data_IF_969878505872
#
_entry.id   IF_969878505872
#
_cell.length_a   1.000
_cell.length_b   1.000
_cell.length_c   1.000
_cell.angle_alpha   90.00
_cell.angle_beta   90.00
_cell.angle_gamma   90.00
#
_symmetry.space_group_name_H-M   'P 1'
#
loop_
_entity.id
_entity.type
_entity.pdbx_description
1 polymer ?
#
# COMPACT_ATOMS: atom_id res chain seq x y z
N UNK A 1 -86.33 -12.92 -18.65
CA UNK A 1 -86.47 -13.84 -17.77
C UNK A 1 -84.64 -14.26 -18.11
N UNK A 2 -83.73 -13.53 -16.60
CA UNK A 2 -82.18 -13.71 -16.94
C UNK A 2 -82.46 -14.96 -16.21
N UNK A 3 -81.56 -15.88 -16.24
CA UNK A 3 -80.74 -17.42 -15.45
C UNK A 3 -79.38 -16.30 -14.89
N UNK A 4 -78.78 -16.59 -13.68
CA UNK A 4 -77.74 -16.42 -12.97
C UNK A 4 -76.88 -18.09 -13.59
N UNK A 5 -75.71 -17.61 -14.19
CA UNK A 5 -74.79 -18.86 -13.83
C UNK A 5 -73.88 -18.69 -12.39
N UNK A 6 -73.82 -19.53 -11.83
CA UNK A 6 -72.85 -19.39 -11.07
C UNK A 6 -71.62 -20.20 -11.03
N UNK A 7 -70.41 -19.39 -11.22
CA UNK A 7 -69.36 -20.10 -11.55
C UNK A 7 -68.70 -20.69 -9.99
N UNK A 8 -68.68 -21.51 -9.35
CA UNK A 8 -67.65 -22.30 -8.33
C UNK A 8 -66.58 -22.31 -9.20
N UNK A 9 -65.34 -21.61 -8.88
CA UNK A 9 -64.10 -21.66 -8.90
C UNK A 9 -63.23 -22.83 -7.49
N UNK A 10 -62.74 -24.13 -8.03
CA UNK A 10 -62.03 -24.54 -7.12
C UNK A 10 -60.65 -23.83 -7.13
N UNK A 11 -60.13 -23.39 -6.39
CA UNK A 11 -58.44 -22.68 -6.02
C UNK A 11 -58.08 -23.92 -5.38
N UNK A 12 -57.46 -24.59 -6.74
CA UNK A 12 -56.18 -25.87 -5.89
C UNK A 12 -55.29 -24.96 -5.88
N UNK A 13 -54.57 -25.44 -4.41
CA UNK A 13 -53.26 -24.46 -3.54
C UNK A 13 -52.09 -25.78 -4.40
N UNK A 14 -51.34 -25.31 -5.13
CA UNK A 14 -50.37 -25.95 -4.98
C UNK A 14 -49.15 -25.64 -4.02
N UNK A 15 -48.60 -26.01 -3.12
CA UNK A 15 -47.39 -26.10 -2.17
C UNK A 15 -46.68 -26.51 -3.10
N UNK A 16 -45.60 -25.00 -3.65
CA UNK A 16 -44.61 -25.60 -4.56
C UNK A 16 -43.42 -25.40 -3.10
N UNK A 17 -43.04 -26.09 -2.39
CA UNK A 17 -41.77 -26.23 -1.46
C UNK A 17 -40.65 -25.82 -2.34
N UNK A 18 -40.44 -24.76 -1.81
CA UNK A 18 -39.53 -23.99 -2.57
C UNK A 18 -38.15 -24.52 -1.52
N UNK A 19 -37.01 -25.59 -1.60
CA UNK A 19 -36.18 -25.89 -1.35
C UNK A 19 -35.09 -24.80 -1.81
N UNK A 20 -34.93 -24.15 -1.28
CA UNK A 20 -33.87 -22.76 -0.90
C UNK A 20 -32.67 -23.64 -0.30
N UNK A 21 -32.08 -24.07 -1.68
CA UNK A 21 -30.82 -24.61 -1.43
C UNK A 21 -29.90 -23.24 -0.92
N UNK A 22 -30.17 -22.79 0.57
CA UNK A 22 -28.83 -21.99 0.53
C UNK A 22 -27.12 -22.53 1.03
N UNK A 23 -26.73 -22.36 -0.51
CA UNK A 23 -25.64 -22.42 -0.24
C UNK A 23 -24.29 -21.66 0.89
N UNK A 24 -24.42 -22.36 2.06
CA UNK A 24 -23.40 -21.33 2.98
C UNK A 24 -22.35 -21.38 2.35
N UNK A 25 -22.29 -20.09 1.43
CA UNK A 25 -20.97 -19.45 1.25
C UNK A 25 -19.99 -19.20 2.58
N UNK A 26 -19.39 -19.98 3.68
CA UNK A 26 -18.77 -19.63 4.45
C UNK A 26 -17.28 -18.61 4.20
N UNK A 27 -18.73 -17.90 3.97
CA UNK A 27 -17.61 -16.46 4.56
C UNK A 27 -17.17 -16.82 5.74
N UNK A 28 -15.72 -17.18 5.43
CA UNK A 28 -15.15 -17.32 6.88
C UNK A 28 -14.36 -16.32 7.05
N UNK A 29 -15.16 -15.01 7.34
CA UNK A 29 -14.46 -13.68 8.59
C UNK A 29 -13.60 -14.01 8.98
N UNK A 30 -12.01 -14.03 8.35
CA UNK A 30 -11.17 -14.00 9.51
C UNK A 30 -11.44 -12.72 10.10
N UNK A 31 -11.34 -13.15 11.85
CA UNK A 31 -11.43 -12.01 12.52
C UNK A 31 -10.05 -11.34 12.44
N UNK A 32 -9.46 -10.59 11.48
CA UNK A 32 -8.60 -9.65 11.45
C UNK A 32 -8.25 -8.86 12.88
N UNK A 33 -7.20 -9.29 13.65
CA UNK A 33 -7.39 -8.68 14.68
C UNK A 33 -6.79 -6.98 14.34
N UNK A 34 -7.03 -6.56 14.32
CA UNK A 34 -6.86 -5.20 13.93
C UNK A 34 -6.26 -4.22 15.22
N UNK A 35 -5.48 -4.55 15.50
CA UNK A 35 -4.34 -3.24 16.61
C UNK A 35 -4.81 -1.94 16.35
N UNK A 36 -5.08 -1.46 15.47
CA UNK A 36 -5.23 0.27 15.61
C UNK A 36 -7.10 0.03 16.68
N UNK A 37 -8.12 -0.79 16.67
CA UNK A 37 -8.82 -0.50 17.73
C UNK A 37 -8.43 0.57 18.78
N UNK A 38 -9.16 1.41 19.27
CA UNK A 38 -9.00 2.22 19.68
C UNK A 38 -7.99 3.36 20.10
N UNK A 39 -6.96 2.91 18.67
CA UNK A 39 -5.88 4.25 18.24
C UNK A 39 -6.13 5.17 17.35
N UNK A 40 -6.25 6.41 17.76
CA UNK A 40 -6.64 7.75 16.73
C UNK A 40 -5.77 8.13 16.05
N UNK A 41 -5.32 8.05 15.34
CA UNK A 41 -4.24 9.37 14.90
C UNK A 41 -4.38 10.76 15.27
N UNK A 42 -3.29 11.60 15.96
CA UNK A 42 -3.64 12.74 16.57
C UNK A 42 -2.98 13.70 15.50
N UNK A 43 -3.46 14.45 15.31
CA UNK A 43 -3.20 15.56 14.19
C UNK A 43 -2.09 16.10 14.88
N UNK A 44 -1.12 16.28 14.02
CA UNK A 44 0.47 16.95 13.70
C UNK A 44 0.14 18.32 13.12
N UNK A 45 1.35 19.57 13.85
CA UNK A 45 1.69 20.37 12.97
C UNK A 45 2.47 19.63 11.43
N UNK A 46 1.75 20.24 10.44
CA UNK A 46 2.51 20.50 9.27
C UNK A 46 3.76 21.03 8.88
N UNK A 47 4.93 20.81 8.65
CA UNK A 47 6.52 21.20 8.70
C UNK A 47 6.86 21.79 7.43
N UNK A 48 7.25 22.88 6.97
CA UNK A 48 7.77 22.65 5.26
C UNK A 48 9.49 21.84 5.68
N UNK A 49 9.88 21.02 4.91
CA UNK A 49 11.11 20.67 4.61
C UNK A 49 12.03 22.24 4.40
N UNK A 50 12.93 21.37 5.35
CA UNK A 50 14.49 22.40 5.83
C UNK A 50 15.38 22.11 4.92
N UNK A 51 16.33 22.53 4.47
CA UNK A 51 17.44 22.52 3.08
C UNK A 51 18.28 21.05 3.66
N UNK A 52 18.29 21.23 5.10
CA UNK A 52 19.08 19.69 6.01
C UNK A 52 18.22 18.35 5.81
N UNK A 53 16.40 17.96 5.40
CA UNK A 53 15.64 17.35 4.97
C UNK A 53 16.11 17.33 3.51
N UNK A 54 15.50 18.19 2.78
CA UNK A 54 16.04 17.89 1.28
C UNK A 54 17.01 17.62 0.93
N UNK A 55 18.49 17.69 1.95
CA UNK A 55 19.51 16.91 1.43
C UNK A 55 19.59 15.62 1.97
N UNK A 56 19.29 15.29 3.11
CA UNK A 56 19.58 14.09 3.68
C UNK A 56 18.73 12.87 2.58
N UNK A 57 17.07 13.27 2.36
CA UNK A 57 15.93 12.66 1.62
C UNK A 57 17.04 12.73 -0.19
N UNK A 58 17.35 13.61 -0.65
CA UNK A 58 17.76 13.27 -2.01
C UNK A 58 19.41 12.37 -1.81
N UNK A 59 19.97 12.54 -0.52
CA UNK A 59 21.19 11.57 -1.03
C UNK A 59 21.18 10.22 -0.65
N UNK A 60 19.29 10.21 0.29
CA UNK A 60 18.93 8.81 0.59
C UNK A 60 18.50 7.64 -0.51
N UNK A 61 17.60 8.94 -1.62
CA UNK A 61 17.12 8.54 -2.87
C UNK A 61 18.07 7.85 -3.59
N UNK A 62 19.75 8.82 -3.84
CA UNK A 62 20.43 8.47 -4.74
C UNK A 62 20.90 7.36 -4.47
N UNK A 63 21.68 6.97 -3.11
CA UNK A 63 22.12 6.25 -3.03
C UNK A 63 21.18 4.70 -2.86
N UNK A 64 19.72 4.89 -2.96
CA UNK A 64 19.24 3.82 -2.97
C UNK A 64 19.11 3.13 -3.92
N UNK A 65 19.38 4.28 -5.40
CA UNK A 65 18.99 3.85 -6.60
C UNK A 65 20.22 3.58 -7.29
N UNK A 66 20.93 3.59 -7.01
CA UNK A 66 22.18 3.69 -7.05
C UNK A 66 22.48 1.67 -6.61
N UNK A 67 22.13 1.44 -5.45
CA UNK A 67 22.42 0.14 -4.88
C UNK A 67 21.33 -0.95 -5.72
N UNK A 68 19.94 -0.23 -6.34
CA UNK A 68 19.06 -0.95 -6.89
C UNK A 68 19.25 -0.83 -8.56
N UNK A 69 20.03 -0.22 -8.71
CA UNK A 69 20.20 0.10 -10.52
C UNK A 69 21.60 -1.73 -11.09
N UNK A 70 21.54 -2.09 -11.87
CA UNK A 70 22.24 -2.95 -12.31
C UNK A 70 22.88 -2.46 -13.72
N UNK A 71 23.13 -1.55 -14.04
CA UNK A 71 22.83 -0.92 -15.44
C UNK A 71 22.98 -1.50 -16.69
N UNK A 72 21.64 -2.50 -16.39
CA UNK A 72 21.67 -3.60 -17.65
C UNK A 72 20.00 -3.29 -17.55
N UNK A 73 19.18 -3.37 -16.58
CA UNK A 73 17.62 -3.56 -16.77
C UNK A 73 17.00 -2.06 -16.37
N UNK A 74 15.55 -1.87 -16.93
CA UNK A 74 15.28 -0.53 -16.46
C UNK A 74 14.77 -0.95 -15.16
N UNK A 75 15.15 0.49 -14.70
CA UNK A 75 15.20 0.26 -12.74
C UNK A 75 13.86 1.30 -12.90
N UNK A 76 12.59 1.01 -11.69
CA UNK A 76 11.81 1.88 -10.69
C UNK A 76 12.12 1.95 -9.42
N UNK A 77 12.31 2.94 -8.80
CA UNK A 77 12.39 2.73 -7.58
C UNK A 77 11.33 3.66 -6.65
N UNK A 78 10.87 3.49 -5.29
CA UNK A 78 10.02 4.56 -4.81
C UNK A 78 10.71 5.23 -3.57
N UNK A 79 11.25 6.11 -3.59
CA UNK A 79 12.50 6.17 -2.04
C UNK A 79 11.49 6.94 -1.25
N UNK A 80 9.91 7.50 -1.43
CA UNK A 80 9.02 7.72 -0.60
C UNK A 80 8.70 6.59 0.24
N UNK A 81 8.23 5.54 -0.80
CA UNK A 81 7.96 4.40 -0.27
C UNK A 81 8.89 3.39 0.77
N UNK A 82 10.22 3.38 0.51
CA UNK A 82 10.94 2.74 1.53
C UNK A 82 11.72 3.32 2.29
N UNK A 83 11.63 5.20 2.16
CA UNK A 83 11.82 5.91 3.62
C UNK A 83 10.94 5.53 4.59
N UNK A 84 9.86 6.07 4.12
CA UNK A 84 8.15 5.86 4.89
C UNK A 84 8.65 4.36 6.10
N UNK A 85 8.41 3.04 5.09
CA UNK A 85 8.03 1.70 5.50
C UNK A 85 9.61 1.75 6.55
N UNK A 86 10.49 2.37 6.20
CA UNK A 86 12.05 2.08 7.05
C UNK A 86 11.77 2.98 8.33
N UNK A 87 10.79 4.43 8.41
CA UNK A 87 10.93 4.86 8.95
C UNK A 87 9.89 4.67 9.64
N UNK A 88 8.81 4.10 9.69
CA UNK A 88 7.93 3.37 10.70
C UNK A 88 8.69 2.55 11.23
N UNK A 89 9.33 1.41 10.99
CA UNK A 89 10.42 0.76 11.13
C UNK A 89 11.00 0.64 12.31
N UNK A 90 11.79 1.85 11.94
CA UNK A 90 13.09 2.93 12.91
C UNK A 90 11.82 3.13 14.51
N UNK A 91 10.39 3.66 14.20
CA UNK A 91 9.86 3.95 15.49
C UNK A 91 9.44 3.21 16.19
N UNK A 92 9.92 1.52 16.00
CA UNK A 92 10.09 0.34 16.96
C UNK A 92 11.30 0.04 17.40
N UNK A 93 12.62 0.90 16.60
CA UNK A 93 14.06 0.56 17.30
C UNK A 93 14.14 1.22 18.23
N UNK A 94 15.44 0.50 19.06
CA UNK A 94 16.04 1.47 20.00
C UNK A 94 17.41 1.27 20.13
N UNK A 95 18.32 2.02 21.10
CA UNK A 95 20.15 1.83 21.09
C UNK A 95 20.48 2.06 19.94
N UNK A 96 21.76 1.19 19.43
CA UNK A 96 22.51 1.25 18.17
C UNK A 96 21.49 1.03 16.94
N UNK A 97 20.24 0.44 16.56
CA UNK A 97 19.38 0.07 15.75
C UNK A 97 18.89 1.47 15.47
N UNK A 98 18.85 2.24 16.23
CA UNK A 98 17.79 3.28 16.07
C UNK A 98 18.86 4.44 15.69
N UNK A 99 20.09 4.26 16.11
CA UNK A 99 21.26 5.40 15.53
C UNK A 99 21.48 4.80 13.88
N UNK A 100 21.56 3.86 14.01
CA UNK A 100 21.89 3.60 12.86
C UNK A 100 21.05 3.86 11.33
N UNK A 101 19.99 3.28 11.71
CA UNK A 101 18.68 3.77 11.17
C UNK A 101 18.01 6.20 10.56
N UNK A 102 18.33 6.49 12.00
CA UNK A 102 18.80 7.62 11.25
C UNK A 102 19.50 8.21 11.21
N UNK A 103 20.76 7.53 11.31
CA UNK A 103 22.13 7.79 10.40
C UNK A 103 21.71 7.50 8.79
N UNK A 104 20.88 6.53 8.26
CA UNK A 104 20.66 6.16 7.07
C UNK A 104 19.78 6.79 6.17
N UNK A 105 18.66 7.32 7.09
CA UNK A 105 17.40 7.51 6.43
C UNK A 105 17.78 9.18 6.77
N UNK A 106 17.76 9.76 7.68
CA UNK A 106 17.89 11.27 7.82
C UNK A 106 19.45 11.79 7.64
N UNK A 107 20.41 11.56 7.95
CA UNK A 107 21.62 11.89 7.35
C UNK A 107 22.10 12.04 9.52
N UNK A 108 21.56 11.92 10.22
CA UNK A 108 21.59 11.28 11.94
C UNK A 108 20.53 12.57 12.30
N UNK A 109 19.54 12.80 11.76
CA UNK A 109 18.27 13.89 11.97
C UNK A 109 17.55 12.79 12.88
N UNK A 110 17.29 13.28 14.30
CA UNK A 110 16.43 13.01 15.26
C UNK A 110 14.77 12.34 14.52
N UNK A 111 14.71 10.83 14.44
CA UNK A 111 13.85 10.30 14.30
C UNK A 111 12.16 11.30 14.80
N UNK A 112 11.92 11.47 15.20
CA UNK A 112 11.04 12.45 15.59
C UNK A 112 11.03 13.32 14.38
N UNK A 113 12.12 14.32 14.13
CA UNK A 113 11.79 15.50 13.39
C UNK A 113 12.05 14.56 11.78
N UNK A 114 12.02 13.53 11.52
CA UNK A 114 12.21 12.56 9.90
C UNK A 114 10.91 12.68 9.60
N UNK A 115 10.02 11.74 10.90
CA UNK A 115 8.86 11.83 11.28
C UNK A 115 7.67 12.57 10.66
N UNK A 116 8.22 13.85 10.72
CA UNK A 116 7.48 15.13 11.02
C UNK A 116 7.39 15.38 9.27
N UNK A 117 8.93 15.43 8.92
CA UNK A 117 8.86 15.86 7.31
C UNK A 117 8.73 14.98 6.74
N UNK A 118 9.02 13.90 6.81
CA UNK A 118 8.24 12.78 6.00
C UNK A 118 6.58 12.74 5.87
N UNK A 119 5.98 13.22 7.16
CA UNK A 119 4.48 12.89 7.11
C UNK A 119 3.97 14.55 6.06
N UNK A 120 4.71 15.32 6.55
CA UNK A 120 4.43 16.85 5.62
C UNK A 120 4.63 16.33 4.49
N UNK A 121 5.68 15.84 4.35
CA UNK A 121 5.94 15.72 2.33
C UNK A 121 5.21 14.90 1.90
N UNK A 122 4.89 13.99 2.60
CA UNK A 122 3.51 12.83 1.73
C UNK A 122 2.41 13.63 1.48
N UNK A 123 2.15 14.27 2.53
CA UNK A 123 0.78 14.99 2.59
C UNK A 123 0.92 15.79 1.70
N UNK A 124 1.46 16.50 1.46
CA UNK A 124 1.86 17.66 0.23
C UNK A 124 1.73 17.15 -0.92
N UNK A 125 1.76 15.79 -1.28
CA UNK A 125 1.83 14.98 -2.51
C UNK A 125 0.14 14.23 -2.62
N UNK A 126 -0.30 15.30 -2.34
CA UNK A 126 -1.97 15.48 -3.10
C UNK A 126 -2.36 15.00 -4.28
N UNK A 127 -3.56 14.58 -4.44
CA UNK A 127 -4.03 14.25 -6.17
C UNK A 127 -4.79 15.42 -6.54
N UNK A 128 -4.22 15.81 -7.41
CA UNK A 128 -5.00 16.95 -8.60
C UNK A 128 -6.22 16.43 -9.57
N UNK A 129 -6.29 17.74 -10.10
CA UNK A 129 -7.78 17.53 -10.99
C UNK A 129 -6.80 16.28 -12.24
N UNK A 130 -5.83 16.94 -12.89
CA UNK A 130 -5.20 15.81 -13.93
C UNK A 130 -4.06 14.46 -13.20
N UNK A 131 -4.55 14.65 -12.49
CA UNK A 131 -3.06 13.26 -11.55
C UNK A 131 -4.07 13.11 -10.31
N UNK A 132 -3.78 11.59 -10.19
CA UNK A 132 -4.18 10.98 -8.94
C UNK A 132 -3.11 10.46 -8.22
N UNK A 133 -2.29 10.35 -6.77
CA UNK A 133 -1.83 9.45 -6.44
C UNK A 133 -2.26 9.40 -5.13
N UNK A 134 -2.18 8.18 -5.24
CA UNK A 134 -2.21 6.95 -3.69
C UNK A 134 -1.35 6.63 -3.08
N UNK A 135 -1.11 6.66 -1.52
CA UNK A 135 -0.19 6.41 -0.87
C UNK A 135 -0.79 5.66 0.63
N UNK A 136 -0.38 4.67 0.42
CA UNK A 136 -0.89 4.23 1.69
C UNK A 136 0.02 3.00 2.54
N UNK A 137 -0.13 2.42 4.10
CA UNK A 137 0.69 2.24 4.70
C UNK A 137 0.02 0.95 5.23
N UNK A 138 0.59 -0.01 5.66
CA UNK A 138 0.41 -1.30 6.75
C UNK A 138 1.76 -1.89 7.13
N UNK A 139 1.22 -2.44 8.58
CA UNK A 139 1.89 -2.93 9.30
C UNK A 139 1.16 -5.06 9.70
N UNK A 140 2.21 -5.63 9.28
CA UNK A 140 1.43 -6.96 9.31
C UNK A 140 2.23 -7.74 10.45
N UNK A 141 2.01 -8.35 11.13
CA UNK A 141 2.38 -9.42 12.34
C UNK A 141 1.68 -10.70 12.61
N UNK A 142 2.84 -11.55 12.70
CA UNK A 142 2.32 -12.89 12.84
C UNK A 142 1.95 -13.13 13.96
N UNK A 143 0.39 -13.23 14.19
CA UNK A 143 0.05 -13.86 15.41
C UNK A 143 0.70 -15.47 16.32
N UNK A 144 1.56 -15.63 16.86
CA UNK A 144 2.07 -16.30 17.13
C UNK A 144 2.76 -16.33 19.31
N UNK A 145 1.85 -16.68 19.79
CA UNK A 145 2.14 -16.71 21.22
C UNK A 145 3.50 -16.30 21.48
N UNK A 146 3.51 -15.31 22.54
CA UNK A 146 5.44 -15.25 22.81
C UNK A 146 6.34 -14.82 21.43
N UNK A 147 6.24 -14.50 20.33
CA UNK A 147 7.31 -14.20 19.45
C UNK A 147 7.31 -12.72 19.55
N UNK A 148 6.15 -11.93 19.36
CA UNK A 148 6.42 -10.54 19.13
C UNK A 148 5.12 -10.04 20.07
N UNK A 149 5.55 -9.06 21.38
CA UNK A 149 5.09 -7.72 21.67
C UNK A 149 4.88 -6.62 21.12
N UNK A 150 3.56 -6.01 20.74
CA UNK A 150 3.79 -4.41 19.47
C UNK A 150 3.52 -3.54 21.20
N UNK A 151 4.47 -2.82 21.07
CA UNK A 151 4.26 -1.61 21.96
C UNK A 151 3.15 -0.53 21.57
N UNK A 152 2.53 -0.24 22.78
CA UNK A 152 1.48 0.84 22.02
C UNK A 152 1.93 2.40 21.07
N UNK A 153 3.18 2.51 21.69
CA UNK A 153 3.67 4.09 21.64
C UNK A 153 4.18 3.90 20.13
N UNK A 154 4.64 2.39 19.43
CA UNK A 154 4.92 1.94 17.87
C UNK A 154 3.15 2.13 17.09
N UNK A 155 2.55 1.75 17.45
CA UNK A 155 1.48 2.05 16.97
C UNK A 155 0.80 3.32 17.03
N UNK A 156 0.65 3.73 18.02
CA UNK A 156 0.39 5.25 18.21
C UNK A 156 1.16 6.64 16.92
N UNK A 157 2.63 6.41 17.37
CA UNK A 157 3.58 7.25 16.15
C UNK A 157 3.50 6.89 14.69
N UNK A 158 3.20 5.31 14.29
CA UNK A 158 2.97 4.83 13.11
C UNK A 158 1.28 5.44 12.55
N UNK A 159 0.46 5.51 13.64
CA UNK A 159 -0.67 6.15 13.10
C UNK A 159 -0.68 7.79 12.97
N UNK A 160 -0.03 8.17 14.04
CA UNK A 160 0.18 9.78 14.01
C UNK A 160 0.70 9.88 12.48
N UNK A 161 1.84 9.78 12.34
CA UNK A 161 2.53 9.85 11.14
C UNK A 161 2.44 9.47 9.41
N UNK A 162 1.95 8.09 9.79
CA UNK A 162 1.88 7.22 8.31
C UNK A 162 0.83 7.17 7.85
N UNK A 163 -0.22 7.24 9.07
CA UNK A 163 -1.85 6.96 8.72
C UNK A 163 -1.64 5.43 8.68
N UNK A 164 -1.11 4.75 9.39
CA UNK A 164 -0.59 3.35 9.59
C UNK A 164 -1.76 2.41 9.60
N UNK A 165 -2.02 1.59 8.83
CA UNK A 165 -3.15 0.42 9.21
C UNK A 165 -2.28 -1.02 10.10
N UNK A 166 -2.45 -1.30 10.75
CA UNK A 166 -1.80 -2.48 11.74
C UNK A 166 -2.34 -3.38 12.05
N UNK A 167 -1.88 -5.00 11.33
CA UNK A 167 -3.12 -5.88 11.74
C UNK A 167 -2.02 -7.29 11.78
N UNK A 168 -2.54 -8.30 12.70
CA UNK A 168 -2.00 -9.35 13.54
C UNK A 168 -2.91 -10.44 13.03
N UNK A 169 -2.27 -11.33 12.33
CA UNK A 169 -2.84 -12.68 11.45
C UNK A 169 -2.02 -13.73 11.76
N UNK A 170 -2.53 -14.83 11.30
CA UNK A 170 -1.94 -15.94 11.73
C UNK A 170 -0.17 -16.30 10.28
N UNK A 171 -0.13 -15.87 9.65
CA UNK A 171 0.36 -15.72 8.32
C UNK A 171 0.52 -16.74 7.62
N UNK A 172 -0.64 -17.23 7.04
CA UNK A 172 -0.90 -18.48 6.38
C UNK A 172 -1.49 -17.91 5.15
N UNK A 173 -2.32 -18.84 4.34
CA UNK A 173 -2.34 -18.84 2.79
C UNK A 173 -4.00 -17.66 2.69
N UNK A 174 -4.62 -17.68 3.99
CA UNK A 174 -5.87 -16.62 3.91
C UNK A 174 -4.15 -15.36 4.36
N UNK A 175 -3.85 -14.69 5.00
CA UNK A 175 -3.17 -13.90 5.25
C UNK A 175 -2.42 -12.93 4.38
N UNK A 176 -1.93 -14.18 3.19
CA UNK A 176 -1.58 -13.41 1.98
C UNK A 176 -2.39 -13.02 1.10
N UNK A 177 -3.30 -13.44 0.90
CA UNK A 177 -4.47 -13.05 0.13
C UNK A 177 -5.15 -11.60 0.56
N UNK A 178 -5.19 -11.87 1.72
CA UNK A 178 -5.06 -10.21 2.68
C UNK A 178 -4.60 -8.92 2.17
N UNK A 179 -3.24 -9.65 2.96
CA UNK A 179 -2.17 -8.42 2.18
C UNK A 179 -2.56 -8.18 0.61
N UNK A 180 -2.75 -8.96 -0.25
CA UNK A 180 -2.37 -8.79 -2.04
C UNK A 180 -4.20 -8.09 -1.82
N UNK A 181 -5.08 -8.52 -1.61
CA UNK A 181 -6.26 -7.74 -1.85
C UNK A 181 -6.12 -6.36 -0.93
N UNK A 182 -5.24 -5.86 0.14
CA UNK A 182 -4.85 -4.51 0.90
C UNK A 182 -4.26 -3.87 0.08
N UNK A 183 -3.49 -4.15 -0.51
CA UNK A 183 -2.60 -3.57 -2.16
C UNK A 183 -3.42 -3.31 -2.92
N UNK A 184 -3.87 -4.25 -3.66
CA UNK A 184 -5.13 -3.97 -5.05
C UNK A 184 -5.67 -2.70 -4.37
N UNK A 185 -6.33 -2.63 -3.38
CA UNK A 185 -7.47 -1.80 -2.87
C UNK A 185 -7.11 -0.86 -2.59
N UNK A 186 -5.71 -0.30 -2.31
CA UNK A 186 -4.96 1.07 -2.00
C UNK A 186 -4.36 1.23 -3.05
N UNK A 187 -4.33 0.63 -4.13
CA UNK A 187 -3.98 1.16 -5.21
C UNK A 187 -4.92 1.32 -6.80
N UNK A 188 -6.28 1.40 -6.86
CA UNK A 188 -7.04 0.93 -7.65
C UNK A 188 -6.84 -0.21 -8.45
N UNK A 189 -6.49 -1.43 -7.99
CA UNK A 189 -6.40 -2.77 -8.80
C UNK A 189 -4.75 -2.37 -10.05
N UNK A 190 -4.19 -1.10 -9.48
CA UNK A 190 -2.95 -1.04 -10.62
C UNK A 190 -1.82 -1.97 -10.14
N UNK A 191 -1.89 -2.92 -8.78
CA UNK A 191 -1.01 -3.75 -7.78
C UNK A 191 -2.21 -5.10 -7.77
N UNK A 192 -2.37 -5.67 -8.59
CA UNK A 192 -3.18 -7.23 -7.69
C UNK A 192 -2.30 -7.93 -6.75
N UNK A 193 -1.03 -8.03 -7.33
CA UNK A 193 -0.22 -9.15 -6.30
C UNK A 193 1.09 -8.86 -6.09
N UNK A 194 1.83 -8.75 -4.50
CA UNK A 194 2.96 -8.61 -4.51
C UNK A 194 2.91 -10.38 -3.32
N UNK A 195 2.92 -10.84 -3.43
CA UNK A 195 3.46 -11.75 -2.50
C UNK A 195 2.09 -12.95 -3.30
N UNK A 196 3.10 -14.13 -3.44
CA UNK A 196 2.67 -15.33 -3.69
C UNK A 196 2.61 -16.83 -2.49
N UNK A 197 3.85 -16.41 -1.26
CA UNK A 197 3.45 -17.02 -0.30
C UNK A 197 3.90 -16.25 0.92
N UNK A 198 3.84 -16.69 2.07
CA UNK A 198 4.40 -16.17 3.21
C UNK A 198 4.95 -17.33 3.48
N UNK A 199 6.69 -17.06 3.67
CA UNK A 199 7.06 -18.12 4.68
C UNK A 199 7.29 -18.17 5.74
N UNK A 200 7.48 -19.66 6.59
CA UNK A 200 7.13 -19.90 8.27
C UNK A 200 8.35 -18.50 8.80
N UNK A 201 9.27 -18.33 8.40
CA UNK A 201 10.03 -17.24 8.54
C UNK A 201 9.84 -15.83 9.10
N UNK A 202 8.78 -15.74 8.70
CA UNK A 202 8.12 -14.17 8.53
C UNK A 202 7.40 -13.92 9.64
N UNK A 203 8.19 -12.39 10.41
CA UNK A 203 7.44 -12.47 11.35
C UNK A 203 6.54 -11.19 11.33
N UNK A 204 6.89 -10.23 10.04
CA UNK A 204 6.63 -9.40 9.96
C UNK A 204 6.57 -8.70 8.72
N UNK A 205 5.65 -8.11 8.38
CA UNK A 205 5.52 -7.20 7.27
C UNK A 205 5.16 -5.57 7.04
N UNK A 206 6.10 -4.77 6.45
CA UNK A 206 5.86 -3.30 6.31
C UNK A 206 5.46 -3.13 5.06
N UNK A 207 4.75 -2.70 4.25
CA UNK A 207 4.51 -2.27 3.42
C UNK A 207 3.43 -1.03 3.16
N UNK A 208 4.57 -0.46 2.17
CA UNK A 208 3.86 0.70 1.50
C UNK A 208 3.19 0.55 0.26
N UNK A 209 2.39 1.04 -0.29
CA UNK A 209 1.45 0.87 -1.64
C UNK A 209 1.49 2.48 -2.20
N UNK A 210 1.64 2.51 -3.48
CA UNK A 210 1.95 3.69 -4.22
C UNK A 210 1.46 3.82 -5.42
N UNK A 211 0.52 4.21 -5.89
CA UNK A 211 -0.32 4.33 -7.51
C UNK A 211 -0.05 6.11 -7.50
N UNK A 212 0.22 6.08 -8.90
CA UNK A 212 0.53 7.47 -9.34
C UNK A 212 -0.19 7.56 -10.93
N UNK A 213 -1.10 7.87 -11.34
CA UNK A 213 -2.44 8.02 -12.76
C UNK A 213 -2.09 9.53 -12.92
N UNK A 214 -1.60 10.13 -14.04
CA UNK A 214 -1.71 11.26 -14.68
C UNK A 214 -1.55 11.04 -16.29
N UNK A 215 -1.88 11.98 -16.50
CA UNK A 215 -1.90 12.47 -18.17
C UNK A 215 -0.75 13.38 -18.50
N UNK A 216 0.04 12.98 -19.48
CA UNK A 216 0.98 13.98 -19.68
C UNK A 216 0.43 15.53 -20.35
N UNK A 217 1.10 16.36 -19.46
CA UNK A 217 1.06 17.93 -20.00
C UNK A 217 1.41 18.31 -21.67
N UNK A 218 2.31 16.92 -22.59
CA UNK A 218 2.13 17.44 -24.02
C UNK A 218 1.76 15.56 -23.92
N UNK A 219 0.58 15.26 -25.14
CA UNK A 219 0.13 14.34 -25.19
C UNK A 219 1.16 14.37 -26.83
N UNK A 220 1.60 13.24 -27.26
CA UNK A 220 2.69 13.45 -28.66
C UNK A 220 1.73 12.86 -29.69
N UNK A 221 1.12 13.62 -30.70
CA UNK A 221 -0.04 12.64 -32.30
C UNK A 221 0.41 12.09 -32.56
N UNK A 222 -0.13 10.80 -33.10
CA UNK A 222 0.33 9.52 -33.84
C UNK A 222 1.16 10.57 -34.83
N UNK A 223 0.74 11.33 -35.49
CA UNK A 223 1.57 11.94 -36.74
C UNK A 223 2.83 12.46 -36.81
N UNK A 224 3.42 12.57 -35.07
CA UNK A 224 4.33 13.10 -34.33
C UNK A 224 5.56 12.03 -33.85
N UNK A 225 4.72 10.65 -34.39
CA UNK A 225 5.78 9.43 -33.89
C UNK A 225 6.45 8.87 -34.95
N UNK A 226 8.05 8.90 -35.28
CA UNK A 226 8.41 8.50 -36.02
C UNK A 226 9.83 7.57 -36.07
N UNK A 227 9.59 6.82 -37.17
CA UNK A 227 11.24 5.53 -36.62
C UNK A 227 12.54 6.45 -36.72
N UNK A 228 13.11 6.14 -35.27
CA UNK A 228 14.37 7.00 -35.31
C UNK A 228 15.96 5.68 -34.68
N UNK A 229 17.09 6.26 -34.49
CA UNK A 229 18.09 5.21 -34.09
C UNK A 229 18.32 5.79 -32.72
N UNK A 230 17.94 4.80 -31.60
CA UNK A 230 19.08 4.75 -30.44
C UNK A 230 20.77 4.41 -30.56
N UNK A 231 21.39 5.05 -30.13
CA UNK A 231 22.20 3.93 -29.60
C UNK A 231 22.24 3.82 -28.17
N UNK A 232 22.45 2.45 -27.89
CA UNK A 232 22.36 1.80 -26.17
C UNK A 232 23.60 2.65 -25.75
N UNK A 233 23.57 1.47 -23.84
CA UNK A 233 24.74 1.88 -23.25
C UNK A 233 26.11 0.68 -23.67
N UNK A 234 25.94 -0.04 -25.20
CA UNK A 234 26.91 -1.01 -25.50
C UNK A 234 27.50 -0.28 -26.61
N UNK A 235 27.57 0.89 -27.36
CA UNK A 235 27.34 1.36 -28.30
C UNK A 235 26.74 1.12 -29.87
N UNK A 236 25.32 -0.02 -29.60
CA UNK A 236 25.00 -0.25 -30.74
C UNK A 236 23.46 0.53 -31.15
N UNK A 237 23.71 0.84 -32.00
CA UNK A 237 22.98 1.46 -32.63
C UNK A 237 21.31 0.08 -32.91
N UNK A 238 20.20 1.25 -32.37
CA UNK A 238 18.98 0.33 -32.65
C UNK A 238 17.83 1.17 -33.61
N UNK A 239 16.97 0.50 -33.69
CA UNK A 239 15.81 1.34 -34.70
C UNK A 239 14.83 1.36 -33.39
N UNK A 240 14.15 2.45 -33.19
CA UNK A 240 12.79 2.31 -32.16
C UNK A 240 12.07 3.20 -32.72
N UNK A 241 10.65 3.28 -32.27
CA UNK A 241 9.56 4.23 -32.92
C UNK A 241 9.55 5.23 -31.66
N UNK A 242 10.14 6.49 -31.95
CA UNK A 242 9.81 7.71 -30.57
C UNK A 242 8.94 9.07 -31.38
#
# INVERSE_FOLDING_TARGET
MKRKFTFLTLTSAILISALSLSACQSNQSYETSDLMTGIKAASHETVKPDDAFKSAYGNFSVELLKKCFDGKSNTLISPLSVSSALTMTANGANGQTKDEMEKVLGSEMPLDKLNNYLSSFSGSLTSGEDFKLKNANSIWFRDEENRLTVEKDFLQKNADYFGAAIYKLAFDNATCKEINNWVSDNTDGMIDKILDNIPDEAIMYLINAVSFDAEWGNVYKENAIADGKFTNSEDKLMNVTM
#
